data_IF_852608972590
#
_entry.id   IF_852608972590
#
_cell.length_a   1.000
_cell.length_b   1.000
_cell.length_c   1.000
_cell.angle_alpha   90.00
_cell.angle_beta   90.00
_cell.angle_gamma   90.00
#
_symmetry.space_group_name_H-M   'P 1'
#
loop_
_entity.id
_entity.type
_entity.pdbx_description
1 polymer ?
#
# COMPACT_ATOMS: atom_id res chain seq x y z
N UNK A 1 70.08 -39.03 -57.25
CA UNK A 1 69.93 -37.91 -56.87
C UNK A 1 68.21 -37.67 -57.10
N UNK A 2 67.54 -38.89 -56.39
CA UNK A 2 65.93 -39.05 -56.15
C UNK A 2 65.61 -39.14 -55.02
N UNK A 3 64.21 -38.63 -54.40
CA UNK A 3 64.06 -38.52 -53.10
C UNK A 3 62.67 -39.22 -53.24
N UNK A 4 61.98 -40.18 -52.60
CA UNK A 4 60.71 -40.94 -52.07
C UNK A 4 60.52 -40.11 -50.34
N UNK A 5 58.99 -39.62 -50.87
CA UNK A 5 58.28 -38.68 -49.51
C UNK A 5 57.26 -39.63 -49.05
N UNK A 6 57.07 -40.14 -48.14
CA UNK A 6 56.43 -40.86 -47.19
C UNK A 6 54.78 -40.21 -47.02
N UNK A 7 53.78 -40.65 -47.79
CA UNK A 7 52.61 -40.35 -47.13
C UNK A 7 51.98 -40.43 -45.95
N UNK A 8 51.72 -38.93 -45.02
CA UNK A 8 50.51 -39.46 -43.67
C UNK A 8 49.43 -39.43 -43.90
N UNK A 9 48.85 -40.29 -43.52
CA UNK A 9 46.79 -40.40 -43.02
C UNK A 9 46.75 -39.46 -41.57
N UNK A 10 45.95 -38.45 -42.22
CA UNK A 10 45.06 -37.46 -40.66
C UNK A 10 43.65 -38.35 -40.88
N UNK A 11 43.50 -38.53 -39.56
CA UNK A 11 42.14 -38.95 -38.98
C UNK A 11 41.68 -37.59 -38.39
N UNK A 12 40.37 -37.25 -38.96
CA UNK A 12 39.57 -36.49 -38.33
C UNK A 12 38.87 -36.19 -37.99
N UNK A 13 39.31 -36.23 -35.96
CA UNK A 13 38.29 -36.07 -35.12
C UNK A 13 37.09 -35.05 -35.10
N UNK A 14 35.89 -35.00 -35.31
CA UNK A 14 34.66 -34.36 -34.89
C UNK A 14 34.34 -34.33 -33.40
N UNK A 15 34.58 -32.57 -32.99
CA UNK A 15 33.77 -32.68 -31.17
C UNK A 15 32.33 -32.06 -32.33
N UNK A 16 31.47 -33.11 -31.29
CA UNK A 16 30.47 -32.05 -30.98
C UNK A 16 29.78 -31.05 -30.10
N UNK A 17 29.15 -29.78 -30.22
CA UNK A 17 29.21 -28.97 -29.02
C UNK A 17 28.04 -29.63 -28.04
N UNK A 18 28.07 -29.09 -27.00
CA UNK A 18 27.65 -29.12 -25.79
C UNK A 18 26.22 -28.55 -25.95
N UNK A 19 25.24 -28.96 -25.63
CA UNK A 19 23.95 -29.16 -24.87
C UNK A 19 23.86 -28.17 -23.61
N UNK A 20 23.71 -27.02 -23.78
CA UNK A 20 23.56 -25.90 -22.95
C UNK A 20 22.31 -26.24 -22.25
N UNK A 21 22.05 -26.92 -21.33
CA UNK A 21 20.63 -27.00 -20.19
C UNK A 21 20.30 -25.65 -19.80
N UNK A 22 19.29 -24.58 -19.91
CA UNK A 22 18.57 -23.41 -19.63
C UNK A 22 18.32 -23.23 -18.54
N UNK A 23 19.32 -22.75 -18.03
CA UNK A 23 19.17 -22.59 -16.41
C UNK A 23 18.22 -21.48 -16.16
N UNK A 24 17.37 -21.83 -14.95
CA UNK A 24 15.90 -20.64 -14.61
C UNK A 24 16.46 -19.89 -13.79
N UNK A 25 15.80 -18.67 -14.83
CA UNK A 25 16.03 -16.97 -14.06
C UNK A 25 15.54 -16.80 -12.65
N UNK A 26 16.04 -16.48 -12.14
CA UNK A 26 15.58 -15.89 -10.76
C UNK A 26 15.80 -14.35 -10.61
N UNK A 27 14.44 -13.75 -10.62
CA UNK A 27 14.85 -12.27 -10.48
C UNK A 27 14.50 -11.37 -9.56
N UNK A 28 15.96 -11.34 -8.93
CA UNK A 28 15.46 -10.78 -6.91
C UNK A 28 14.83 -9.39 -7.29
N UNK A 29 15.02 -8.73 -8.28
CA UNK A 29 14.64 -7.27 -8.31
C UNK A 29 14.52 -6.44 -9.50
N UNK A 30 13.44 -6.75 -10.68
CA UNK A 30 14.23 -5.92 -12.01
C UNK A 30 12.49 -4.70 -12.21
N UNK A 31 12.70 -3.65 -11.50
CA UNK A 31 10.81 -2.95 -12.10
C UNK A 31 11.79 -2.00 -12.69
N UNK A 32 11.31 -2.16 -14.11
CA UNK A 32 11.19 -1.28 -15.33
C UNK A 32 10.66 0.22 -15.02
N UNK A 33 10.98 1.47 -15.08
CA UNK A 33 10.05 2.87 -14.63
C UNK A 33 9.34 2.64 -16.26
N UNK A 34 8.08 3.48 -15.73
CA UNK A 34 7.22 3.26 -16.44
C UNK A 34 7.44 4.33 -17.66
N UNK A 35 8.14 5.61 -17.38
CA UNK A 35 8.82 6.18 -18.68
C UNK A 35 9.40 5.18 -19.00
N UNK A 36 10.29 4.89 -19.36
CA UNK A 36 11.04 3.85 -20.27
C UNK A 36 9.87 2.76 -21.60
N UNK A 37 9.24 2.65 -20.69
CA UNK A 37 8.39 1.27 -21.16
C UNK A 37 6.95 2.76 -22.00
N UNK A 38 6.87 3.69 -21.53
CA UNK A 38 6.21 4.86 -22.42
C UNK A 38 7.05 5.13 -23.94
N UNK A 39 8.43 5.12 -23.90
CA UNK A 39 9.30 5.34 -25.08
C UNK A 39 9.48 4.14 -25.89
N UNK A 40 9.29 2.94 -25.18
CA UNK A 40 8.99 2.07 -25.72
C UNK A 40 7.65 1.74 -26.98
N UNK A 41 6.64 2.01 -26.40
CA UNK A 41 5.07 2.27 -27.19
C UNK A 41 5.54 3.25 -27.95
N UNK A 42 5.81 4.27 -27.85
CA UNK A 42 5.65 5.52 -28.74
C UNK A 42 6.81 4.76 -29.97
N UNK A 43 7.63 4.19 -29.67
CA UNK A 43 8.33 3.78 -30.74
C UNK A 43 8.09 3.19 -32.13
N UNK A 44 6.66 2.58 -31.74
CA UNK A 44 6.22 1.24 -32.37
C UNK A 44 4.81 2.10 -33.34
N UNK A 45 4.81 3.39 -32.76
CA UNK A 45 3.20 3.81 -33.36
C UNK A 45 3.05 3.92 -34.62
N UNK A 46 1.82 3.53 -35.52
CA UNK A 46 0.93 3.80 -36.49
C UNK A 46 -0.26 4.19 -35.63
N UNK A 47 -0.81 4.98 -36.58
CA UNK A 47 -2.19 5.45 -36.07
C UNK A 47 -3.28 4.31 -35.58
N UNK A 48 -3.82 4.44 -35.15
CA UNK A 48 -5.35 3.11 -35.26
C UNK A 48 -6.87 4.12 -35.67
N UNK A 49 -7.35 3.62 -36.29
CA UNK A 49 -8.58 4.09 -36.81
C UNK A 49 -9.38 3.92 -35.61
N UNK A 50 -10.38 4.78 -35.56
CA UNK A 50 -11.81 4.67 -34.51
C UNK A 50 -12.84 3.76 -35.23
N UNK A 51 -13.01 2.32 -34.73
CA UNK A 51 -13.78 1.82 -34.15
C UNK A 51 -15.12 1.65 -34.09
N UNK A 52 -16.23 1.51 -34.12
CA UNK A 52 -17.35 1.32 -33.38
C UNK A 52 -17.76 0.82 -32.49
N UNK A 53 -18.27 1.24 -31.24
CA UNK A 53 -18.69 1.08 -29.86
C UNK A 53 -19.24 -0.40 -29.80
N UNK A 54 -19.02 -0.86 -30.32
CA UNK A 54 -19.65 -2.52 -29.51
C UNK A 54 -17.97 -2.90 -28.10
N UNK A 55 -18.43 -3.02 -26.85
CA UNK A 55 -17.57 -3.41 -25.93
C UNK A 55 -16.07 -3.77 -26.73
N UNK A 56 -15.03 -3.64 -26.75
CA UNK A 56 -13.98 -4.31 -28.07
C UNK A 56 -13.51 -5.55 -27.10
N UNK A 57 -13.55 -6.27 -27.61
CA UNK A 57 -12.66 -7.57 -27.26
C UNK A 57 -11.61 -7.72 -26.37
N UNK A 58 -11.45 -7.84 -25.39
CA UNK A 58 -10.38 -7.34 -24.54
C UNK A 58 -8.77 -7.85 -25.00
N UNK A 59 -8.12 -7.19 -25.05
CA UNK A 59 -6.98 -7.48 -25.93
C UNK A 59 -6.44 -8.99 -25.19
N UNK A 60 -6.53 -9.29 -23.91
CA UNK A 60 -5.95 -10.15 -22.82
C UNK A 60 -7.36 -10.93 -22.32
N UNK A 61 -7.22 -11.84 -21.53
CA UNK A 61 -7.96 -12.62 -20.27
C UNK A 61 -6.91 -13.40 -19.48
N UNK A 62 -7.44 -13.44 -18.48
CA UNK A 62 -6.33 -14.35 -17.27
C UNK A 62 -7.49 -15.20 -16.62
N UNK A 63 -7.23 -16.47 -15.69
CA UNK A 63 -7.47 -16.80 -15.19
C UNK A 63 -6.23 -17.21 -13.87
N UNK A 64 -6.95 -17.67 -12.90
CA UNK A 64 -6.25 -16.89 -11.08
C UNK A 64 -6.35 -18.34 -10.15
N UNK A 65 -5.41 -18.67 -9.62
CA UNK A 65 -5.24 -19.21 -8.08
C UNK A 65 -4.99 -18.89 -7.34
N UNK A 66 -5.68 -18.61 -6.10
CA UNK A 66 -5.23 -18.07 -4.93
C UNK A 66 -5.14 -18.66 -3.70
N UNK A 67 -4.21 -18.63 -3.34
CA UNK A 67 -3.75 -19.46 -1.75
C UNK A 67 -3.47 -18.14 -0.77
N UNK A 68 -3.85 -18.54 0.37
CA UNK A 68 -3.67 -17.20 1.52
C UNK A 68 -3.78 -17.07 2.50
N UNK A 69 -3.48 -16.55 3.83
CA UNK A 69 -3.68 -16.50 4.85
C UNK A 69 -3.63 -15.10 5.18
N UNK A 70 -4.37 -14.56 6.09
CA UNK A 70 -5.16 -13.48 7.33
C UNK A 70 -4.65 -13.44 8.54
N UNK A 71 -3.69 -12.18 8.94
CA UNK A 71 -3.38 -12.70 10.13
C UNK A 71 -2.95 -11.57 10.50
N UNK A 72 -3.63 -11.00 11.92
CA UNK A 72 -2.58 -9.21 12.54
C UNK A 72 -2.87 -7.95 11.40
N UNK A 73 -4.21 -8.30 10.80
CA UNK A 73 -4.83 -7.44 10.09
C UNK A 73 -3.82 -7.22 8.28
N UNK A 74 -3.28 -8.33 7.96
CA UNK A 74 -2.21 -8.66 6.85
C UNK A 74 -3.43 -9.61 6.21
N UNK A 75 -3.42 -9.36 4.60
CA UNK A 75 -2.91 -10.89 4.14
C UNK A 75 -1.73 -10.81 3.13
N UNK A 76 -1.01 -12.39 3.34
CA UNK A 76 -0.18 -12.35 2.29
C UNK A 76 -0.62 -14.02 1.41
N UNK A 77 -0.69 -13.88 0.34
CA UNK A 77 -1.52 -14.10 -0.88
C UNK A 77 -0.20 -15.01 -1.67
N UNK A 78 -0.24 -16.28 -2.33
CA UNK A 78 0.51 -16.69 -3.39
C UNK A 78 -0.63 -16.37 -4.37
N UNK A 79 -0.07 -16.26 -5.51
CA UNK A 79 -0.92 -16.46 -6.39
C UNK A 79 -0.47 -16.46 -8.32
N UNK A 80 -1.35 -17.69 -8.49
CA UNK A 80 -0.88 -18.23 -10.14
C UNK A 80 -1.95 -18.03 -11.04
N UNK A 81 -1.49 -17.17 -12.30
CA UNK A 81 -2.14 -16.33 -13.06
C UNK A 81 -1.69 -16.78 -14.08
N UNK A 82 -2.64 -16.97 -15.27
CA UNK A 82 -2.19 -17.78 -16.65
C UNK A 82 -3.02 -16.81 -17.35
N UNK A 83 -2.30 -15.82 -18.11
CA UNK A 83 -2.76 -14.37 -18.81
C UNK A 83 -3.01 -15.47 -20.55
N UNK A 84 -3.68 -15.13 -20.53
CA UNK A 84 -3.95 -15.05 -22.58
C UNK A 84 -4.47 -13.97 -23.22
N UNK A 85 -2.80 -13.27 -24.18
CA UNK A 85 -3.02 -12.33 -24.64
C UNK A 85 -3.09 -12.50 -26.26
N UNK A 86 -4.55 -11.48 -26.33
CA UNK A 86 -5.61 -11.72 -27.60
C UNK A 86 -5.06 -10.92 -28.99
N UNK A 87 -4.09 -10.01 -28.80
CA UNK A 87 -3.44 -9.22 -29.44
C UNK A 87 -2.64 -9.45 -29.83
N UNK A 88 -1.84 -9.37 -31.34
CA UNK A 88 -0.54 -9.44 -31.88
C UNK A 88 0.37 -8.39 -31.76
N UNK A 89 0.48 -7.13 -30.06
CA UNK A 89 0.58 -6.39 -29.91
C UNK A 89 1.41 -5.80 -28.38
N UNK A 90 1.78 -4.95 -28.19
CA UNK A 90 1.98 -4.67 -26.46
C UNK A 90 0.70 -4.54 -26.03
N UNK A 91 0.89 -5.52 -24.63
CA UNK A 91 -0.99 -5.11 -24.02
C UNK A 91 0.03 -5.17 -22.55
N UNK A 92 -0.86 -4.15 -22.05
CA UNK A 92 -0.65 -4.36 -20.45
C UNK A 92 -2.06 -4.53 -19.73
N UNK A 93 -2.13 -5.77 -19.17
CA UNK A 93 -2.84 -6.10 -18.10
C UNK A 93 -2.78 -5.57 -16.42
N UNK A 94 -3.41 -4.94 -15.75
CA UNK A 94 -3.22 -4.73 -14.39
C UNK A 94 -3.98 -5.61 -13.51
N UNK A 95 -2.92 -5.95 -12.78
CA UNK A 95 -3.19 -7.58 -11.80
C UNK A 95 -3.21 -6.78 -10.58
N UNK A 96 -2.40 -6.63 -9.74
CA UNK A 96 -2.80 -6.26 -8.29
C UNK A 96 -2.94 -4.36 -7.98
N UNK A 97 -3.44 -4.18 -7.15
CA UNK A 97 -3.51 -2.25 -6.48
C UNK A 97 -2.82 -2.32 -6.08
N UNK A 98 -2.24 -0.60 -5.74
CA UNK A 98 -1.34 -0.04 -5.11
C UNK A 98 -0.75 -0.69 -3.46
N UNK A 99 -1.96 -1.13 -3.17
CA UNK A 99 -2.06 -1.42 -1.75
C UNK A 99 -1.40 -2.76 -1.16
N UNK A 100 -1.18 -3.78 -2.35
CA UNK A 100 -0.49 -4.79 -2.31
C UNK A 100 0.72 -4.96 -3.02
N UNK A 101 1.55 -5.41 -1.72
CA UNK A 101 3.32 -5.34 -2.38
C UNK A 101 3.63 -6.48 -2.58
N UNK A 102 4.21 -6.75 -4.06
CA UNK A 102 4.98 -8.03 -4.22
C UNK A 102 5.99 -7.87 -3.78
N UNK A 103 6.40 -9.17 -3.20
CA UNK A 103 7.40 -9.99 -2.54
C UNK A 103 8.26 -10.67 -2.82
N UNK A 104 7.74 -11.91 -4.28
CA UNK A 104 8.66 -12.62 -5.06
C UNK A 104 7.18 -12.69 -6.62
N UNK A 105 7.74 -12.75 -7.67
CA UNK A 105 7.46 -12.80 -8.51
C UNK A 105 8.06 -13.64 -9.56
N UNK A 106 7.77 -15.33 -10.06
CA UNK A 106 7.84 -15.80 -11.14
C UNK A 106 7.38 -15.33 -13.19
N UNK A 107 7.60 -15.14 -14.00
CA UNK A 107 7.38 -15.16 -15.15
C UNK A 107 7.78 -16.00 -16.27
N UNK A 108 6.83 -16.82 -16.50
CA UNK A 108 6.97 -18.08 -17.17
C UNK A 108 6.90 -17.56 -18.96
N UNK A 109 6.91 -17.04 -19.81
CA UNK A 109 7.00 -16.24 -21.12
C UNK A 109 6.68 -17.17 -22.22
N UNK A 110 6.14 -17.33 -23.21
CA UNK A 110 5.80 -18.19 -24.30
C UNK A 110 7.56 -17.82 -25.32
N UNK A 111 7.53 -18.95 -26.03
CA UNK A 111 9.38 -18.76 -26.64
C UNK A 111 9.25 -17.58 -27.69
N UNK A 112 10.38 -16.97 -27.71
CA UNK A 112 10.44 -15.71 -28.79
C UNK A 112 9.65 -14.79 -28.18
N UNK A 113 8.67 -14.74 -27.03
CA UNK A 113 8.22 -13.90 -26.41
C UNK A 113 8.55 -12.59 -25.26
N UNK A 114 8.30 -11.70 -25.26
CA UNK A 114 8.51 -11.14 -23.91
C UNK A 114 7.39 -10.45 -22.81
N UNK A 115 7.52 -10.73 -21.48
CA UNK A 115 6.88 -10.55 -20.21
C UNK A 115 7.43 -10.05 -19.22
N UNK A 116 6.82 -8.79 -18.43
CA UNK A 116 7.41 -8.08 -17.54
C UNK A 116 6.11 -8.06 -16.97
N UNK A 117 7.12 -7.72 -15.30
CA UNK A 117 6.01 -6.78 -14.11
C UNK A 117 6.36 -5.65 -13.97
N UNK A 118 5.44 -4.37 -14.45
CA UNK A 118 6.02 -3.04 -14.32
C UNK A 118 4.92 -2.39 -13.23
N UNK A 119 5.53 -1.31 -12.15
CA UNK A 119 4.68 -0.85 -11.54
C UNK A 119 4.02 0.95 -11.82
N UNK A 120 2.65 0.97 -12.02
CA UNK A 120 2.11 2.34 -12.37
C UNK A 120 1.56 2.72 -11.53
N UNK A 121 0.66 3.82 -11.42
CA UNK A 121 0.21 4.88 -10.07
C UNK A 121 -1.03 3.62 -9.91
N UNK A 122 -0.98 2.92 -10.57
CA UNK A 122 -2.75 2.25 -10.36
C UNK A 122 -2.02 0.81 -9.44
N UNK A 123 -0.75 0.90 -9.74
CA UNK A 123 -0.64 -0.50 -8.23
C UNK A 123 0.40 -1.33 -9.47
N UNK A 124 0.41 -2.80 -9.65
CA UNK A 124 1.11 -3.71 -10.67
C UNK A 124 0.40 -3.97 -11.74
N UNK A 125 1.21 -3.67 -12.94
CA UNK A 125 0.91 -4.22 -14.28
C UNK A 125 1.87 -5.52 -14.50
N UNK A 126 1.11 -6.29 -15.61
CA UNK A 126 1.93 -7.06 -16.90
C UNK A 126 1.87 -6.77 -17.95
N UNK A 127 3.36 -6.31 -18.26
CA UNK A 127 2.94 -6.26 -20.07
C UNK A 127 3.66 -7.00 -20.57
N UNK A 128 3.43 -7.98 -21.87
CA UNK A 128 3.77 -8.50 -22.72
C UNK A 128 3.50 -8.17 -24.26
N UNK A 129 4.39 -8.57 -24.58
CA UNK A 129 4.48 -8.68 -26.34
C UNK A 129 4.17 -9.72 -27.26
N UNK A 130 2.80 -8.99 -27.42
CA UNK A 130 2.21 -10.32 -28.53
C UNK A 130 1.78 -11.47 -27.74
N UNK A 131 0.83 -12.36 -28.90
CA UNK A 131 0.33 -13.34 -28.21
C UNK A 131 0.55 -14.24 -28.01
N UNK A 132 0.12 -14.88 -26.98
CA UNK A 132 0.39 -16.18 -25.96
C UNK A 132 0.04 -16.28 -24.70
N UNK A 133 -0.15 -17.26 -23.88
CA UNK A 133 -0.62 -17.46 -22.76
C UNK A 133 0.79 -17.43 -22.10
N UNK A 134 0.61 -16.37 -21.08
CA UNK A 134 1.94 -15.96 -20.11
C UNK A 134 1.60 -16.45 -18.80
N UNK A 135 2.50 -17.52 -17.69
CA UNK A 135 2.32 -18.00 -16.44
C UNK A 135 3.39 -16.88 -15.50
N UNK A 136 1.86 -16.31 -14.78
CA UNK A 136 3.02 -15.32 -13.26
C UNK A 136 2.58 -16.39 -12.12
N UNK A 137 3.76 -16.60 -11.20
CA UNK A 137 3.61 -16.94 -9.96
C UNK A 137 3.99 -15.39 -8.91
N UNK A 138 3.07 -15.21 -8.41
CA UNK A 138 3.68 -13.92 -7.70
C UNK A 138 3.39 -14.25 -5.85
N UNK A 139 4.08 -13.59 -5.01
CA UNK A 139 3.94 -14.09 -3.88
C UNK A 139 3.51 -12.16 -3.36
N UNK A 140 2.68 -12.19 -2.34
CA UNK A 140 1.90 -10.76 -2.55
C UNK A 140 1.69 -10.50 -0.62
N UNK A 141 2.12 -9.51 -0.24
CA UNK A 141 1.65 -9.13 0.98
C UNK A 141 1.06 -7.68 1.01
N UNK A 142 0.03 -7.29 1.81
CA UNK A 142 -0.76 -6.39 2.36
C UNK A 142 -1.55 -6.02 3.22
N UNK A 143 -1.93 -4.71 3.89
CA UNK A 143 -2.82 -4.91 4.57
C UNK A 143 -4.24 -5.00 4.47
N UNK A 144 -5.25 -5.43 5.31
CA UNK A 144 -6.74 -5.22 5.42
C UNK A 144 -7.22 -3.72 5.32
N UNK A 145 -7.95 -3.55 4.02
CA UNK A 145 -8.85 -1.96 3.84
C UNK A 145 -9.92 -2.46 5.10
N UNK A 146 -9.80 -1.15 5.89
CA UNK A 146 -11.08 -0.49 6.55
C UNK A 146 -12.20 -0.48 5.89
N UNK A 147 -13.52 -1.52 6.01
CA UNK A 147 -14.88 -1.29 5.43
C UNK A 147 -15.87 -1.17 6.85
N UNK A 148 -16.18 -0.01 7.33
CA UNK A 148 -17.04 0.36 7.97
C UNK A 148 -16.57 -0.40 9.40
N UNK A 149 -17.37 -1.51 9.80
CA UNK A 149 -16.76 -2.07 11.57
C UNK A 149 -16.35 -3.48 10.58
N UNK A 150 -15.63 -3.77 9.46
CA UNK A 150 -15.39 -5.15 8.83
C UNK A 150 -14.07 -4.31 8.41
N UNK A 151 -13.04 -5.70 8.05
CA UNK A 151 -12.20 -5.58 7.32
C UNK A 151 -12.39 -6.08 6.10
N UNK A 152 -11.91 -5.17 4.93
CA UNK A 152 -11.64 -5.86 3.42
C UNK A 152 -10.37 -6.52 3.08
N UNK A 153 -10.48 -7.63 2.18
CA UNK A 153 -9.50 -7.95 1.46
C UNK A 153 -10.04 -7.49 -0.07
N UNK A 154 -9.67 -6.80 -1.15
CA UNK A 154 -10.41 -7.32 -2.36
C UNK A 154 -9.25 -6.82 -2.96
N UNK A 155 -9.37 -7.79 -4.26
CA UNK A 155 -8.31 -7.64 -5.49
C UNK A 155 -9.52 -7.85 -6.89
N UNK A 156 -9.78 -7.07 -6.99
CA UNK A 156 -10.55 -6.99 -8.77
C UNK A 156 -9.80 -6.99 -10.37
N UNK A 157 -8.83 -7.62 -10.07
CA UNK A 157 -8.43 -7.33 -11.79
C UNK A 157 -9.00 -7.42 -12.66
N UNK A 158 -9.13 -6.53 -14.04
CA UNK A 158 -9.84 -6.72 -15.23
C UNK A 158 -9.63 -7.87 -16.05
N UNK A 159 -10.52 -8.22 -16.60
CA UNK A 159 -10.38 -9.19 -17.83
C UNK A 159 -10.20 -10.78 -17.04
N UNK A 160 -10.43 -10.75 -15.65
CA UNK A 160 -10.51 -12.52 -14.69
C UNK A 160 -11.81 -12.73 -15.36
N UNK A 161 -11.28 -13.78 -15.99
CA UNK A 161 -12.76 -15.06 -16.59
C UNK A 161 -12.83 -15.73 -15.33
N UNK A 162 -12.13 -16.37 -14.59
CA UNK A 162 -12.21 -17.54 -13.62
C UNK A 162 -11.23 -17.87 -13.26
N UNK A 163 -11.68 -18.64 -11.72
CA UNK A 163 -10.41 -18.88 -10.83
C UNK A 163 -10.68 -19.80 -9.60
N UNK A 164 -9.91 -19.77 -8.70
CA UNK A 164 -10.22 -20.26 -7.36
C UNK A 164 -9.48 -19.43 -6.37
N UNK A 165 -10.34 -19.26 -4.90
CA UNK A 165 -9.28 -18.73 -3.94
C UNK A 165 -9.46 -19.64 -2.93
N UNK A 166 -8.52 -19.60 -2.10
CA UNK A 166 -8.07 -20.21 -0.53
C UNK A 166 -7.67 -19.42 0.74
N UNK A 167 -8.37 -18.92 1.67
CA UNK A 167 -7.57 -18.28 2.11
C UNK A 167 -7.92 -18.69 3.35
N UNK A 168 -6.76 -19.05 4.61
CA UNK A 168 -7.07 -19.31 6.21
C UNK A 168 -7.19 -18.37 6.63
N UNK A 169 -8.06 -18.06 7.33
CA UNK A 169 -8.93 -16.72 8.61
C UNK A 169 -8.65 -17.83 9.74
N UNK A 170 -7.91 -17.21 10.83
CA UNK A 170 -7.79 -17.75 12.01
C UNK A 170 -9.01 -16.98 12.82
N UNK A 171 -10.45 -18.16 13.37
CA UNK A 171 -11.65 -17.75 14.65
C UNK A 171 -12.59 -16.99 13.62
N UNK A 172 -12.64 -17.12 12.61
CA UNK A 172 -13.72 -16.66 11.76
C UNK A 172 -14.80 -17.37 11.88
N UNK A 173 -16.19 -16.90 12.29
CA UNK A 173 -17.47 -17.65 12.34
C UNK A 173 -18.35 -17.11 11.13
N UNK A 174 -18.23 -16.24 10.53
CA UNK A 174 -18.63 -15.85 9.20
C UNK A 174 -17.96 -14.91 8.43
N UNK A 175 -18.58 -15.01 6.93
CA UNK A 175 -17.55 -14.58 5.77
C UNK A 175 -18.37 -13.57 5.34
N UNK A 176 -18.43 -12.58 4.39
CA UNK A 176 -19.17 -11.66 3.40
C UNK A 176 -18.60 -10.86 2.35
N UNK A 177 -19.28 -10.82 1.89
CA UNK A 177 -18.24 -10.36 0.28
C UNK A 177 -19.17 -10.29 -0.95
N UNK A 178 -18.77 -9.83 -2.22
CA UNK A 178 -19.47 -10.05 -3.53
C UNK A 178 -18.80 -11.62 -3.80
N UNK A 179 -17.50 -11.45 -3.57
CA UNK A 179 -17.30 -13.04 -3.80
C UNK A 179 -18.63 -14.42 -3.41
N UNK A 180 -18.74 -15.13 -3.81
CA UNK A 180 -19.24 -16.29 -3.24
C UNK A 180 -18.28 -17.34 -2.38
N UNK A 181 -18.45 -17.07 -1.07
CA UNK A 181 -17.72 -18.04 0.21
C UNK A 181 -17.97 -18.93 0.33
N UNK A 182 -17.40 -20.28 0.30
CA UNK A 182 -18.10 -21.77 1.30
C UNK A 182 -16.84 -21.35 2.19
N UNK A 183 -17.16 -21.97 3.97
CA UNK A 183 -16.34 -21.77 4.78
C UNK A 183 -16.43 -23.40 4.90
N UNK A 184 -15.02 -23.73 5.47
CA UNK A 184 -14.65 -25.15 5.94
C UNK A 184 -13.99 -25.12 7.11
N UNK A 185 -14.20 -25.45 7.90
CA UNK A 185 -13.88 -25.60 9.49
C UNK A 185 -12.52 -27.14 9.84
N UNK A 186 -11.34 -26.46 9.97
CA UNK A 186 -10.29 -27.39 10.69
C UNK A 186 -10.20 -27.16 11.89
N UNK A 187 -9.46 -28.72 12.01
CA UNK A 187 -9.31 -29.04 13.90
C UNK A 187 -8.38 -27.62 13.86
N UNK A 188 -8.34 -27.00 15.61
CA UNK A 188 -8.08 -26.22 15.99
C UNK A 188 -8.55 -24.82 15.62
N UNK A 189 -9.65 -24.45 15.59
CA UNK A 189 -10.73 -23.63 15.16
C UNK A 189 -10.09 -22.48 13.84
N UNK A 190 -9.04 -23.31 13.28
CA UNK A 190 -8.33 -22.67 11.84
C UNK A 190 -10.21 -22.87 10.58
N UNK A 191 -10.19 -21.55 10.22
CA UNK A 191 -11.27 -21.47 9.14
C UNK A 191 -10.84 -21.29 7.87
N UNK A 192 -10.85 -22.05 6.97
CA UNK A 192 -10.43 -22.01 5.59
C UNK A 192 -11.89 -21.32 4.49
N UNK A 193 -11.50 -19.72 3.88
CA UNK A 193 -12.88 -19.79 3.12
C UNK A 193 -12.35 -19.95 1.59
N UNK A 194 -13.41 -20.73 1.01
CA UNK A 194 -13.16 -21.25 -0.54
C UNK A 194 -13.99 -20.37 -1.46
N UNK A 195 -13.58 -19.80 -2.49
CA UNK A 195 -14.42 -19.51 -3.83
C UNK A 195 -14.00 -20.07 -5.03
N UNK A 196 -15.09 -19.91 -5.80
CA UNK A 196 -14.65 -19.34 -6.87
C UNK A 196 -14.84 -18.36 -7.73
N UNK A 197 -13.89 -17.59 -8.25
CA UNK A 197 -13.20 -16.46 -8.59
C UNK A 197 -13.94 -15.91 -10.35
N UNK A 198 -14.36 -14.87 -10.55
CA UNK A 198 -14.87 -14.42 -12.14
C UNK A 198 -14.89 -13.15 -12.29
N UNK A 199 -15.15 -12.52 -13.37
CA UNK A 199 -15.20 -10.70 -13.20
C UNK A 199 -15.49 -9.94 -12.05
N UNK A 200 -16.10 -10.69 -10.87
CA UNK A 200 -16.21 -9.69 -9.77
C UNK A 200 -15.24 -10.08 -8.94
N UNK A 201 -14.07 -10.88 -9.21
CA UNK A 201 -12.80 -11.14 -8.43
C UNK A 201 -12.69 -11.57 -7.34
N UNK A 202 -12.01 -11.43 -6.03
CA UNK A 202 -11.55 -11.39 -4.67
C UNK A 202 -12.43 -10.48 -3.83
N UNK A 203 -13.16 -10.62 -3.32
CA UNK A 203 -13.74 -9.92 -2.12
C UNK A 203 -13.98 -10.45 -0.99
N UNK A 204 -13.30 -10.21 0.30
CA UNK A 204 -13.55 -10.92 1.39
C UNK A 204 -13.58 -9.76 2.67
N UNK A 205 -14.66 -10.21 3.41
CA UNK A 205 -14.95 -9.12 4.43
C UNK A 205 -15.43 -10.01 5.61
N UNK A 206 -14.23 -9.20 6.50
CA UNK A 206 -14.20 -9.97 8.04
C UNK A 206 -14.99 -8.99 8.98
N UNK A 207 -16.02 -9.17 9.57
CA UNK A 207 -16.28 -9.02 10.83
C UNK A 207 -15.22 -9.23 11.84
N UNK A 208 -15.55 -7.61 11.96
CA UNK A 208 -14.76 -7.53 13.91
C UNK A 208 -13.42 -8.25 13.85
N UNK A 209 -13.03 -8.11 12.61
CA UNK A 209 -11.39 -8.10 12.29
C UNK A 209 -10.52 -7.11 12.54
N UNK A 210 -11.84 -5.56 12.25
CA UNK A 210 -11.02 -4.29 12.74
C UNK A 210 -11.08 -4.24 14.40
N UNK A 211 -9.90 -4.56 15.07
CA UNK A 211 -9.03 -4.62 15.92
C UNK A 211 -10.56 -4.57 16.96
N UNK A 212 -10.73 -5.75 17.70
CA UNK A 212 -11.38 -5.60 19.40
C UNK A 212 -10.94 -4.30 20.04
N UNK A 213 -11.36 -2.92 19.18
CA UNK A 213 -11.26 -1.59 20.31
C UNK A 213 -11.89 -2.35 21.57
N UNK A 214 -10.71 -2.60 22.59
CA UNK A 214 -11.36 -3.90 23.92
C UNK A 214 -11.93 -2.11 25.07
N UNK A 215 -12.59 -1.53 24.26
CA UNK A 215 -13.82 -0.31 25.09
C UNK A 215 -14.21 0.54 24.24
N UNK A 216 -15.33 0.52 24.28
CA UNK A 216 -16.39 1.15 23.09
C UNK A 216 -16.32 2.51 23.29
N UNK A 217 -14.72 3.05 23.44
CA UNK A 217 -14.26 4.68 22.79
C UNK A 217 -14.80 4.87 21.45
N UNK A 218 -15.33 6.14 22.04
CA UNK A 218 -15.77 6.92 20.20
C UNK A 218 -15.17 7.98 20.57
N UNK A 219 -14.59 8.38 19.45
CA UNK A 219 -13.64 9.99 19.17
C UNK A 219 -14.68 10.95 18.81
N UNK A 220 -14.99 12.04 19.56
CA UNK A 220 -15.77 12.85 19.28
C UNK A 220 -15.06 14.05 18.69
N UNK A 221 -14.10 14.55 18.97
CA UNK A 221 -13.33 15.53 18.49
C UNK A 221 -11.80 15.23 18.20
N UNK A 222 -11.25 15.50 17.36
CA UNK A 222 -9.49 15.60 17.49
C UNK A 222 -9.31 16.74 16.79
N UNK A 223 -8.62 17.41 17.40
CA UNK A 223 -7.36 18.69 17.10
C UNK A 223 -5.97 18.56 17.28
N UNK A 224 -5.42 18.70 16.15
CA UNK A 224 -3.66 18.29 15.91
C UNK A 224 -3.36 20.06 15.27
N UNK A 225 -2.05 19.96 16.00
CA UNK A 225 -1.22 21.20 15.41
C UNK A 225 -0.07 20.37 15.13
N UNK A 226 0.75 20.52 14.10
CA UNK A 226 2.10 20.16 13.72
C UNK A 226 3.20 21.54 13.28
N UNK A 227 4.27 21.44 13.87
CA UNK A 227 4.95 22.77 13.40
C UNK A 227 6.68 21.51 12.80
N UNK A 228 6.53 22.21 11.86
CA UNK A 228 7.93 21.61 10.89
C UNK A 228 9.01 22.71 10.84
N UNK A 229 10.23 22.37 11.60
CA UNK A 229 11.75 23.17 11.46
C UNK A 229 12.04 22.92 9.58
N UNK A 230 13.15 23.97 9.44
CA UNK A 230 13.92 23.53 8.07
C UNK A 230 14.58 22.14 8.47
N UNK A 231 15.19 21.89 9.22
CA UNK A 231 15.40 20.73 9.01
C UNK A 231 15.24 19.34 9.29
N UNK A 232 13.40 19.57 9.07
CA UNK A 232 12.37 18.30 8.61
C UNK A 232 12.29 17.97 10.10
N UNK A 233 12.89 18.16 10.95
CA UNK A 233 12.49 17.84 12.32
C UNK A 233 10.95 18.50 12.72
N UNK A 234 10.19 18.03 13.14
CA UNK A 234 8.68 18.66 13.60
C UNK A 234 8.11 18.17 15.48
N UNK A 235 7.10 18.78 15.57
CA UNK A 235 6.64 18.20 17.06
C UNK A 235 5.14 18.59 16.37
N UNK A 236 4.63 17.46 17.23
CA UNK A 236 2.68 17.13 16.30
C UNK A 236 2.41 17.46 18.18
N UNK A 237 1.50 18.43 18.51
CA UNK A 237 0.51 18.51 19.45
C UNK A 237 -1.31 17.77 18.86
N UNK A 238 -1.41 16.82 20.19
CA UNK A 238 -2.93 15.74 19.46
C UNK A 238 -3.35 16.34 20.75
N UNK A 239 -4.75 16.89 20.69
CA UNK A 239 -6.07 16.77 21.57
C UNK A 239 -7.40 16.09 20.95
N UNK A 240 -7.73 14.90 21.37
CA UNK A 240 -8.68 13.94 21.56
C UNK A 240 -9.84 14.14 21.98
N UNK A 241 -10.99 14.25 22.10
CA UNK A 241 -12.19 14.11 22.83
C UNK A 241 -12.52 12.34 23.05
N UNK A 242 -12.70 11.73 23.85
CA UNK A 242 -12.85 10.40 23.93
C UNK A 242 -14.04 10.31 25.01
N UNK A 243 -15.12 9.70 24.52
CA UNK A 243 -16.14 9.35 25.16
C UNK A 243 -16.19 7.83 25.26
N UNK A 244 -15.83 7.34 26.44
CA UNK A 244 -15.79 5.93 26.96
C UNK A 244 -16.45 5.60 28.05
N UNK A 245 -16.87 4.15 28.29
CA UNK A 245 -17.10 4.39 30.09
C UNK A 245 -15.65 3.86 30.74
N UNK A 246 -15.01 2.83 29.98
CA UNK A 246 -13.66 2.39 30.48
C UNK A 246 -12.81 1.70 30.02
N UNK A 247 -11.40 2.06 29.46
CA UNK A 247 -10.72 1.22 28.63
C UNK A 247 -8.96 1.90 28.51
N UNK A 248 -8.83 1.36 26.83
CA UNK A 248 -7.62 2.05 26.93
C UNK A 248 -7.59 2.71 25.27
N UNK A 249 -7.21 3.74 24.94
CA UNK A 249 -7.29 4.39 23.52
C UNK A 249 -5.89 3.80 23.43
N UNK A 250 -5.65 3.07 21.85
CA UNK A 250 -4.34 2.69 21.30
C UNK A 250 -4.06 3.63 20.02
N UNK A 251 -3.16 4.21 20.27
CA UNK A 251 -2.55 5.26 19.17
C UNK A 251 -1.22 4.57 18.19
N UNK A 252 -1.10 4.41 17.19
CA UNK A 252 0.13 4.10 16.43
C UNK A 252 0.57 5.15 16.06
N UNK A 253 1.96 5.75 16.52
CA UNK A 253 2.50 6.98 15.86
C UNK A 253 3.56 6.65 14.80
N UNK A 254 3.04 7.88 13.68
CA UNK A 254 3.92 7.96 12.87
C UNK A 254 5.57 7.18 12.95
N UNK A 255 6.19 6.60 11.62
CA UNK A 255 7.17 6.22 12.05
C UNK A 255 8.64 7.01 12.02
N UNK A 256 9.34 6.57 13.33
CA UNK A 256 10.47 7.63 13.53
C UNK A 256 9.92 8.60 14.87
N UNK A 257 8.65 9.07 14.94
CA UNK A 257 8.12 9.59 16.33
C UNK A 257 8.45 9.33 17.18
N UNK A 258 8.55 9.95 18.34
CA UNK A 258 8.87 9.53 19.97
C UNK A 258 7.81 10.31 20.75
N UNK A 259 6.85 9.42 22.00
CA UNK A 259 5.75 10.35 22.42
C UNK A 259 7.00 11.36 23.47
N UNK A 260 6.72 12.44 23.60
CA UNK A 260 7.22 13.78 24.49
C UNK A 260 6.41 14.01 25.60
N UNK A 261 5.30 14.00 25.31
CA UNK A 261 3.89 14.09 26.77
C UNK A 261 2.43 13.81 26.54
N UNK A 262 1.91 12.83 27.86
CA UNK A 262 0.73 12.67 27.71
C UNK A 262 0.42 13.09 28.44
N UNK A 263 -1.26 13.31 28.55
CA UNK A 263 -2.21 13.68 29.32
C UNK A 263 -3.74 13.11 29.47
N UNK A 264 -4.26 12.84 30.30
CA UNK A 264 -5.81 12.40 30.27
C UNK A 264 -6.79 13.27 31.25
N UNK A 265 -7.37 13.77 30.89
CA UNK A 265 -8.30 14.88 31.77
C UNK A 265 -7.57 15.53 32.95
N UNK A 266 -6.49 16.18 31.63
CA UNK A 266 -5.39 17.02 32.30
C UNK A 266 -4.40 16.86 33.33
N UNK A 267 -4.33 15.38 33.60
CA UNK A 267 -3.32 14.51 34.47
C UNK A 267 -2.21 14.16 33.69
N UNK A 268 -0.86 14.55 33.72
CA UNK A 268 0.45 13.78 33.05
C UNK A 268 0.56 12.80 33.49
N UNK A 269 0.85 12.04 32.26
CA UNK A 269 0.99 9.98 32.20
C UNK A 269 2.75 10.10 31.77
N UNK A 270 2.88 9.56 32.55
CA UNK A 270 5.28 9.23 32.23
C UNK A 270 4.78 8.54 30.77
N UNK A 271 5.97 9.03 29.74
CA UNK A 271 5.47 8.42 28.55
C UNK A 271 6.30 7.41 28.52
N UNK A 272 7.26 6.94 29.47
CA UNK A 272 7.68 5.44 29.64
C UNK A 272 6.45 4.40 29.73
N UNK A 273 5.50 4.64 30.73
CA UNK A 273 4.34 3.89 31.22
C UNK A 273 3.49 3.95 29.73
N UNK A 274 3.22 4.62 29.00
CA UNK A 274 2.08 4.75 28.03
C UNK A 274 2.83 4.96 26.73
N UNK A 275 4.04 4.54 26.50
CA UNK A 275 4.66 4.12 25.00
C UNK A 275 5.51 2.93 24.87
N UNK A 276 5.10 2.09 23.97
CA UNK A 276 5.81 1.14 23.89
C UNK A 276 6.53 0.98 22.19
N UNK A 277 7.50 1.14 21.66
CA UNK A 277 7.91 1.49 20.44
C UNK A 277 7.16 3.16 20.01
N UNK A 278 6.69 2.57 19.00
CA UNK A 278 5.56 3.51 18.45
C UNK A 278 4.16 3.23 18.72
N UNK A 279 3.65 2.20 19.47
CA UNK A 279 2.75 2.13 20.01
C UNK A 279 2.13 3.41 21.42
N UNK A 280 1.49 3.80 21.16
CA UNK A 280 0.63 4.52 22.44
C UNK A 280 -0.41 4.17 22.92
N UNK A 281 -0.32 3.51 24.41
CA UNK A 281 -1.69 2.89 25.40
C UNK A 281 -2.00 4.16 26.42
N UNK A 282 -2.84 4.28 26.44
CA UNK A 282 -3.94 5.98 27.12
C UNK A 282 -4.72 5.16 27.71
N UNK A 283 -4.46 5.00 29.05
CA UNK A 283 -5.72 4.94 29.90
C UNK A 283 -6.81 5.57 30.37
N UNK A 284 -8.35 5.48 29.51
CA UNK A 284 -9.31 6.29 29.70
C UNK A 284 -10.38 5.60 30.63
N UNK A 285 -11.12 6.95 31.32
CA UNK A 285 -11.99 6.31 32.08
C UNK A 285 -13.38 7.38 32.35
N UNK A 286 -14.50 7.32 31.58
CA UNK A 286 -15.75 8.20 31.31
C UNK A 286 -15.04 8.76 30.36
N UNK A 287 -16.16 10.05 29.93
CA UNK A 287 -15.61 10.84 28.86
C UNK A 287 -14.45 11.64 29.69
N UNK A 288 -13.04 11.89 28.89
CA UNK A 288 -11.96 11.99 28.75
C UNK A 288 -11.30 12.73 27.57
N UNK A 289 -10.43 13.85 28.18
CA UNK A 289 -9.66 14.79 27.12
C UNK A 289 -7.99 13.84 27.18
N UNK A 290 -7.82 13.33 25.92
CA UNK A 290 -6.36 13.05 26.01
C UNK A 290 -5.56 14.23 24.95
N UNK A 291 -4.40 14.62 25.46
CA UNK A 291 -3.20 15.09 24.99
C UNK A 291 -1.98 14.64 24.90
N UNK A 292 -2.00 14.54 23.62
CA UNK A 292 -0.17 13.44 23.42
C UNK A 292 0.40 15.37 22.67
N UNK A 293 1.96 15.22 23.14
CA UNK A 293 2.91 15.81 22.35
C UNK A 293 4.10 14.90 21.93
N UNK A 294 4.52 14.66 20.53
CA UNK A 294 5.37 13.54 20.11
C UNK A 294 6.42 14.40 19.28
N UNK A 295 7.20 14.67 18.91
CA UNK A 295 8.27 14.63 17.97
C UNK A 295 8.74 13.26 17.03
N UNK A 296 8.97 14.22 15.67
CA UNK A 296 9.37 12.96 14.72
C UNK A 296 10.04 14.06 13.63
N UNK A 297 11.20 12.86 13.02
CA UNK A 297 12.57 13.60 12.26
C UNK A 297 12.37 13.24 10.80
N UNK A 298 12.56 14.41 10.51
CA UNK A 298 11.52 14.37 8.96
C UNK A 298 13.22 14.41 7.89
N UNK A 299 12.78 14.42 6.65
CA UNK A 299 13.84 15.32 5.67
C UNK A 299 14.61 16.22 5.86
N UNK A 300 15.07 16.52 5.42
CA UNK A 300 15.62 18.84 5.87
C UNK A 300 15.16 18.98 4.67
N UNK A 301 14.70 20.48 4.97
CA UNK A 301 13.85 21.18 3.57
C UNK A 301 15.31 21.97 3.04
N UNK A 302 15.78 21.69 1.57
CA UNK A 302 16.34 22.53 0.98
C UNK A 302 15.99 23.69 0.01
N UNK A 303 16.17 23.89 -1.25
CA UNK A 303 15.92 24.59 -2.00
C UNK A 303 14.42 24.05 -2.85
N UNK A 304 14.56 23.44 -2.98
CA UNK A 304 13.19 22.36 -3.45
C UNK A 304 13.30 21.00 -2.88
N UNK A 305 11.80 20.69 -2.74
CA UNK A 305 11.70 18.95 -2.39
C UNK A 305 9.94 19.10 -2.26
N UNK A 306 10.21 17.80 -1.85
CA UNK A 306 8.77 17.25 -1.01
C UNK A 306 8.56 17.26 0.51
N UNK A 307 7.43 17.34 1.05
CA UNK A 307 7.26 17.28 2.66
C UNK A 307 6.45 16.31 2.66
N UNK A 308 6.13 15.59 3.31
CA UNK A 308 5.41 15.10 4.27
C UNK A 308 4.84 14.43 5.88
N UNK A 309 3.74 15.12 6.40
CA UNK A 309 3.25 14.99 7.82
C UNK A 309 2.46 14.28 7.96
N UNK A 310 2.04 12.96 9.11
CA UNK A 310 1.42 12.28 9.54
C UNK A 310 0.87 12.34 10.65
N UNK A 311 -0.43 12.40 10.99
CA UNK A 311 -0.69 12.09 12.54
C UNK A 311 -0.80 10.44 12.70
N UNK A 312 -1.06 10.12 14.23
CA UNK A 312 -0.94 8.79 14.68
C UNK A 312 -1.91 8.56 13.81
N UNK A 313 -1.99 6.93 13.89
CA UNK A 313 -2.84 5.63 13.55
C UNK A 313 -4.04 5.74 14.23
N UNK A 314 -5.17 6.09 13.62
CA UNK A 314 -6.58 6.45 15.23
C UNK A 314 -7.16 4.39 14.85
N UNK A 315 -7.63 4.03 16.22
CA UNK A 315 -8.30 2.89 15.80
C UNK A 315 -9.54 3.10 15.19
N UNK A 316 -10.41 3.84 15.82
CA UNK A 316 -11.95 4.55 15.64
C UNK A 316 -12.30 5.38 15.09
N UNK A 317 -13.23 5.52 14.27
CA UNK A 317 -13.42 6.83 13.62
C UNK A 317 -13.75 8.44 14.18
N UNK A 318 -13.37 9.68 13.92
CA UNK A 318 -13.42 10.52 14.79
C UNK A 318 -14.53 11.45 14.08
N UNK A 319 -15.42 11.89 14.93
CA UNK A 319 -16.53 13.14 13.94
C UNK A 319 -16.07 14.36 13.92
N UNK A 320 -15.40 15.00 14.24
CA UNK A 320 -14.65 16.23 14.08
C UNK A 320 -13.01 15.99 13.78
N UNK A 321 -12.24 16.33 13.06
CA UNK A 321 -11.34 16.01 13.31
C UNK A 321 -10.61 17.76 12.43
N UNK A 322 -9.68 18.01 13.08
CA UNK A 322 -9.25 18.96 12.48
C UNK A 322 -7.48 19.26 12.71
N UNK A 323 -6.63 19.76 11.72
CA UNK A 323 -5.35 19.64 11.79
C UNK A 323 -4.11 21.04 11.56
N UNK A 324 -3.55 21.68 11.99
CA UNK A 324 -2.91 22.86 11.10
C UNK A 324 -1.56 22.45 11.33
N UNK A 325 -0.98 22.55 9.67
CA UNK A 325 0.52 22.05 9.91
C UNK A 325 1.43 23.75 9.72
N UNK A 326 1.95 24.06 10.31
CA UNK A 326 3.08 25.25 10.39
C UNK A 326 4.56 24.53 9.54
N UNK A 327 4.49 25.25 8.57
CA UNK A 327 6.03 24.86 7.53
C UNK A 327 6.16 26.74 8.09
N UNK A 328 8.10 26.38 7.39
CA UNK A 328 8.65 27.05 7.79
C UNK A 328 8.54 28.24 6.71
N UNK A 329 8.93 29.67 7.30
CA UNK A 329 8.62 30.68 6.60
C UNK A 329 9.80 30.94 5.13
N UNK A 330 9.60 32.00 4.59
CA UNK A 330 10.59 31.80 2.85
C UNK A 330 10.31 31.22 2.23
N UNK A 331 9.62 29.72 1.89
CA UNK A 331 9.56 29.04 0.86
C UNK A 331 8.02 28.73 0.65
N UNK A 332 7.91 28.69 -0.86
CA UNK A 332 6.54 28.53 -1.33
C UNK A 332 6.21 27.37 -1.59
N UNK A 333 4.88 26.67 -0.85
CA UNK A 333 4.11 25.14 -0.81
C UNK A 333 3.39 25.39 -2.19
N UNK A 334 3.36 24.00 -2.71
CA UNK A 334 2.44 24.37 -4.04
C UNK A 334 1.86 22.50 -3.42
N UNK A 335 1.45 21.94 -4.22
CA UNK A 335 0.50 20.96 -4.79
C UNK A 335 0.09 20.31 -3.28
N UNK A 336 -0.48 21.00 -2.46
CA UNK A 336 -0.58 20.19 -0.83
C UNK A 336 -1.48 19.41 -1.41
N UNK A 337 -1.81 17.67 -1.17
CA UNK A 337 -2.44 16.83 -1.01
C UNK A 337 -2.92 16.51 0.31
N UNK A 338 -4.07 16.22 0.67
CA UNK A 338 -4.12 16.04 2.64
C UNK A 338 -5.13 14.76 2.16
N UNK A 339 -5.76 14.24 3.56
CA UNK A 339 -6.20 12.95 3.75
C UNK A 339 -7.94 14.02 4.00
N UNK A 340 -7.28 15.54 4.70
CA UNK A 340 -8.82 15.73 5.07
C UNK A 340 -9.31 17.26 4.13
N UNK A 341 -10.56 18.05 3.76
CA UNK A 341 -10.31 19.27 3.13
C UNK A 341 -9.64 20.28 3.40
N UNK A 342 -8.91 21.32 3.17
CA UNK A 342 -8.41 22.36 3.54
C UNK A 342 -9.54 23.20 4.53
N UNK A 343 -9.33 23.97 5.17
CA UNK A 343 -9.81 25.07 6.17
C UNK A 343 -8.93 26.74 6.70
N UNK A 344 -9.27 27.44 7.05
CA UNK A 344 -8.38 28.35 7.47
C UNK A 344 -7.98 27.95 8.98
N UNK A 345 -6.54 28.37 9.10
CA UNK A 345 -6.15 28.24 10.23
C UNK A 345 -6.64 29.16 11.26
N UNK A 346 -6.30 28.93 12.56
CA UNK A 346 -7.01 29.53 14.30
C UNK A 346 -5.86 29.70 14.76
N UNK A 347 -5.99 31.06 15.60
CA UNK A 347 -4.69 30.81 16.55
C UNK A 347 -5.43 30.65 18.03
N UNK A 348 -6.27 29.64 18.26
CA UNK A 348 -7.12 29.04 19.62
C UNK A 348 -6.20 28.56 20.55
N UNK A 349 -5.09 28.40 19.63
CA UNK A 349 -4.01 27.47 20.25
C UNK A 349 -3.62 27.90 21.89
N UNK A 350 -3.25 29.08 21.67
CA UNK A 350 -2.68 29.90 23.24
C UNK A 350 -3.04 29.31 24.45
N UNK A 351 -4.35 28.70 24.93
CA UNK A 351 -5.04 27.89 25.69
C UNK A 351 -4.17 26.08 26.07
N UNK A 352 -3.31 25.60 25.70
CA UNK A 352 -3.08 24.47 25.71
C UNK A 352 -1.70 24.10 26.73
N UNK A 353 -1.64 23.02 27.56
CA UNK A 353 -0.54 22.85 28.50
C UNK A 353 0.47 22.57 27.60
N UNK A 354 0.83 22.00 26.41
CA UNK A 354 2.10 21.90 25.83
C UNK A 354 2.05 23.44 24.92
N UNK A 355 2.47 24.40 24.94
CA UNK A 355 2.80 25.52 24.11
C UNK A 355 3.53 25.42 22.85
N UNK A 356 3.58 25.40 21.53
CA UNK A 356 4.37 25.30 20.69
C UNK A 356 4.14 26.08 19.69
N UNK A 357 5.49 27.23 19.93
CA UNK A 357 5.88 28.65 18.96
C UNK A 357 5.26 28.15 17.49
N UNK A 358 4.48 29.09 17.20
CA UNK A 358 4.35 28.53 15.57
C UNK A 358 4.97 29.64 15.02
N UNK A 359 5.53 29.05 13.57
CA UNK A 359 6.13 29.93 12.60
C UNK A 359 6.07 29.78 11.19
N UNK A 360 6.39 30.80 10.65
CA UNK A 360 5.97 30.56 8.85
C UNK A 360 4.68 30.50 8.32
N UNK A 361 4.34 29.56 7.26
CA UNK A 361 3.28 29.12 6.53
C UNK A 361 2.13 28.45 7.34
N UNK A 362 0.97 28.84 7.59
CA UNK A 362 0.09 28.11 7.92
C UNK A 362 -0.94 27.33 7.05
N UNK A 363 -0.69 25.56 7.19
CA UNK A 363 -2.31 25.56 6.31
C UNK A 363 -3.52 24.39 6.96
N UNK A 364 -4.24 24.96 6.78
CA UNK A 364 -5.51 24.29 7.96
C UNK A 364 -6.21 23.12 7.08
N UNK A 365 -6.16 22.18 7.58
CA UNK A 365 -7.23 20.74 7.14
C UNK A 365 -8.77 20.70 8.08
N UNK A 366 -9.58 20.05 7.71
CA UNK A 366 -10.68 19.43 8.68
C UNK A 366 -11.53 18.16 7.27
N UNK A 367 -12.01 17.73 8.47
CA UNK A 367 -12.99 16.66 7.97
C UNK A 367 -14.27 16.49 9.09
N UNK A 368 -15.34 16.25 8.87
CA UNK A 368 -16.56 16.05 9.56
C UNK A 368 -16.92 14.18 10.02
N UNK A 369 -16.00 13.62 9.16
CA UNK A 369 -15.94 12.12 9.66
C UNK A 369 -14.18 11.71 9.22
N UNK A 370 -13.54 11.54 10.56
CA UNK A 370 -12.08 10.53 10.18
C UNK A 370 -12.01 9.27 10.00
N UNK A 371 -11.76 8.95 8.94
CA UNK A 371 -11.91 7.24 9.34
C UNK A 371 -10.68 6.34 9.74
N UNK A 372 -11.06 5.35 10.37
CA UNK A 372 -9.52 4.61 11.64
C UNK A 372 -8.70 5.01 10.09
N UNK A 373 -7.43 4.97 10.60
CA UNK A 373 -6.42 4.63 9.58
C UNK A 373 -5.51 6.08 9.83
N UNK A 374 -4.52 6.22 8.95
CA UNK A 374 -3.40 7.74 8.91
C UNK A 374 -4.20 8.76 8.00
N UNK A 375 -4.37 10.29 9.29
CA UNK A 375 -4.20 11.15 8.34
C UNK A 375 -2.58 11.81 7.81
N UNK A 376 -2.44 12.36 6.64
CA UNK A 376 -1.11 13.00 6.57
C UNK A 376 -1.48 14.10 5.18
N UNK A 377 -0.83 14.47 5.12
CA UNK A 377 -0.36 16.08 4.75
C UNK A 377 0.81 16.00 3.74
N UNK A 378 0.76 16.05 2.60
CA UNK A 378 2.14 16.46 1.74
C UNK A 378 2.09 17.21 0.54
N UNK A 379 3.33 17.74 0.09
CA UNK A 379 3.21 18.55 -0.78
C UNK A 379 4.66 18.80 -1.61
N UNK A 380 4.87 19.85 -2.14
CA UNK A 380 6.43 20.07 -2.67
C UNK A 380 6.36 21.68 -2.25
N UNK A 381 7.56 22.13 -2.58
CA UNK A 381 8.05 23.17 -1.76
C UNK A 381 9.22 23.78 -2.46
N UNK A 382 9.51 24.98 -2.76
CA UNK A 382 10.95 25.82 -3.67
C UNK A 382 11.06 27.15 -2.30
N UNK A 383 12.48 27.56 -2.94
CA UNK A 383 13.24 28.78 -2.06
C UNK A 383 12.44 29.41 -3.04
N UNK A 384 12.03 30.98 -3.30
CA UNK A 384 11.93 31.82 -4.18
C UNK A 384 13.83 32.46 -4.61
N UNK A 385 13.90 32.68 -5.65
CA UNK A 385 15.55 32.92 -6.25
C UNK A 385 15.39 34.63 -6.17
#
# INVERSE_FOLDING_TARGET
>A
MIRWVAAGLVLATTQLPGLVLAQPITIEKATVPWSELERLFRREGRPVPEAPRGAAPTAWSMTAQVDGRIQEGRARLAIHLEISVLADRWVVAPLLPEHLAVSSAQVDVPKDRRGLLVRSVEGIAFAADGLGRYQLDLEVEGPLEVAGSSTRLAWFPPGLAGGKARIEVPGLERIAGRTGWSIERGPGGRTTALAALGASGLELLLPGAAERTEAGATLEELRALTVVSLGGAGVTRLTVRVLASEGELTLVLPQGARLWKAYVGGRALKASTVAQGTTVKVPVRGNAQVELAYTFDGQAMGIRGRFRVELPRLPVTVRDARWEVWLPAGLTYRETQAAMGPTACRNDWERTRTPLETQGACSGFSRAVLEPGRAYVEGHYEQPL
#
